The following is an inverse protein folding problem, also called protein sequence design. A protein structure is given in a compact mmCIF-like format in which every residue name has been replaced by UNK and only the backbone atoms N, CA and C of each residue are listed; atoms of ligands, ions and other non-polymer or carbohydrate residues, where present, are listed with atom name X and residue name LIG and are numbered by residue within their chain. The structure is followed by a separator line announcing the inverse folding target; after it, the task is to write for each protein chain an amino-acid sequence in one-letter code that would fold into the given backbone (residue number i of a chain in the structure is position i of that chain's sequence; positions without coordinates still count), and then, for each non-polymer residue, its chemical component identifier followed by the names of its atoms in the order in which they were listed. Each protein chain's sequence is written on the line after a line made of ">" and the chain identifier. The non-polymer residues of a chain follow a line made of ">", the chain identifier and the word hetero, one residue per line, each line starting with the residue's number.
data_IF_738747142038
#
_entry.id   IF_738747142038
#
_cell.length_a   1.000
_cell.length_b   1.000
_cell.length_c   1.000
_cell.angle_alpha   90.00
_cell.angle_beta   90.00
_cell.angle_gamma   90.00
#
_symmetry.space_group_name_H-M   'P 1'
#
loop_
_entity.id
_entity.type
_entity.pdbx_description
1 polymer ?
#
# COMPACT_ATOMS: atom_id res chain seq x y z
N UNK A 1 3.16 7.13 -4.42
CA UNK A 1 1.99 8.03 -2.94
C UNK A 1 3.10 8.77 -1.89
N UNK A 2 4.20 8.40 -1.34
CA UNK A 2 4.68 8.28 0.41
C UNK A 2 5.63 9.10 -0.08
N UNK A 3 6.54 9.49 -0.82
CA UNK A 3 7.18 10.45 -1.84
C UNK A 3 6.41 11.81 -1.88
N UNK A 4 5.36 11.47 -2.52
CA UNK A 4 4.93 12.61 -2.83
C UNK A 4 3.82 13.38 -1.87
N UNK A 5 3.88 12.27 -0.54
CA UNK A 5 3.77 12.96 0.78
C UNK A 5 4.64 14.00 1.45
N UNK A 6 5.75 13.34 1.17
CA UNK A 6 6.86 13.74 2.02
C UNK A 6 7.23 15.24 0.80
N UNK A 7 7.01 15.26 -0.07
CA UNK A 7 7.21 16.59 -1.15
C UNK A 7 6.24 17.53 -0.67
N UNK A 8 5.09 17.13 -0.38
CA UNK A 8 3.88 18.47 -0.01
C UNK A 8 3.82 18.59 0.93
N UNK A 9 4.37 18.09 2.24
CA UNK A 9 4.87 18.06 3.67
C UNK A 9 5.96 19.04 3.55
N UNK A 10 7.13 19.39 2.76
CA UNK A 10 7.99 20.26 2.50
C UNK A 10 7.04 21.60 1.88
N UNK A 11 6.84 21.39 0.75
CA UNK A 11 6.22 22.46 0.14
C UNK A 11 4.83 23.20 1.33
N UNK A 12 4.09 22.57 1.87
CA UNK A 12 3.42 23.12 2.84
C UNK A 12 3.91 24.17 3.74
N UNK A 13 4.81 23.45 4.04
CA UNK A 13 5.99 24.09 5.39
C UNK A 13 6.08 25.27 4.57
N UNK A 14 6.51 25.67 3.39
CA UNK A 14 6.65 26.95 2.90
C UNK A 14 6.08 27.23 2.55
N UNK A 15 4.33 27.47 2.72
CA UNK A 15 3.30 28.27 3.04
C UNK A 15 3.05 28.32 4.45
N UNK A 16 3.29 28.03 5.28
CA UNK A 16 3.18 28.24 6.75
C UNK A 16 2.79 27.20 7.41
N UNK A 17 2.26 26.21 7.04
CA UNK A 17 2.17 25.00 8.04
C UNK A 17 3.48 24.14 8.60
N UNK A 18 2.84 23.72 10.08
CA UNK A 18 3.88 23.56 10.68
C UNK A 18 3.45 21.88 11.29
N UNK A 19 2.24 21.76 11.66
CA UNK A 19 1.55 20.72 12.23
C UNK A 19 0.99 19.91 10.88
N UNK A 20 1.54 18.71 10.91
CA UNK A 20 0.83 17.39 9.98
C UNK A 20 0.49 16.55 10.94
N UNK A 21 -0.86 15.99 10.54
CA UNK A 21 -1.39 14.97 11.39
C UNK A 21 -1.40 13.86 9.92
N UNK A 22 -0.50 12.73 10.17
CA UNK A 22 -0.86 11.70 9.03
C UNK A 22 -1.80 10.35 9.89
N UNK A 23 -2.83 9.96 9.16
CA UNK A 23 -3.83 8.80 9.75
C UNK A 23 -4.05 8.01 8.62
N UNK A 24 -4.11 6.94 8.95
CA UNK A 24 -4.58 5.63 8.00
C UNK A 24 -5.05 4.61 9.17
N UNK A 25 -6.19 3.63 8.17
CA UNK A 25 -6.76 2.63 8.67
C UNK A 25 -6.29 1.15 9.56
N UNK A 26 -4.66 1.41 8.41
CA UNK A 26 -3.84 0.07 9.74
C UNK A 26 -2.62 0.28 10.04
N UNK A 27 -2.25 -0.09 11.39
CA UNK A 27 -1.48 0.33 11.94
C UNK A 27 0.00 -0.46 11.14
N UNK A 28 -0.35 -1.23 10.65
CA UNK A 28 0.69 -1.37 9.93
C UNK A 28 1.27 -0.78 9.04
N UNK A 29 0.88 -0.09 8.21
CA UNK A 29 0.89 0.85 7.31
C UNK A 29 1.50 2.36 8.13
N UNK A 30 0.83 2.59 9.24
CA UNK A 30 1.20 3.68 9.93
C UNK A 30 2.90 3.65 10.46
N UNK A 31 3.03 2.32 11.11
CA UNK A 31 4.50 2.02 11.28
C UNK A 31 5.53 2.21 10.32
N UNK A 32 4.83 1.75 8.69
CA UNK A 32 5.83 1.70 7.98
C UNK A 32 6.08 3.45 7.43
N UNK A 33 5.07 3.98 7.75
CA UNK A 33 4.84 5.50 7.56
C UNK A 33 5.61 6.21 8.68
N UNK A 34 5.58 5.89 9.61
CA UNK A 34 6.18 6.35 10.65
C UNK A 34 8.38 6.59 10.36
N UNK A 35 8.63 5.25 9.61
CA UNK A 35 9.66 4.93 9.66
C UNK A 35 10.31 5.91 8.39
N UNK A 36 9.65 6.04 7.33
CA UNK A 36 9.53 6.50 6.21
C UNK A 36 10.02 8.27 6.12
N UNK A 37 9.13 8.68 7.50
CA UNK A 37 8.96 10.20 7.59
C UNK A 37 9.92 10.39 8.94
N UNK A 38 9.57 9.82 10.22
CA UNK A 38 10.26 10.11 11.20
C UNK A 38 11.39 9.29 12.00
N UNK A 39 11.87 8.46 10.84
CA UNK A 39 13.26 7.62 11.34
C UNK A 39 14.70 8.19 10.65
N UNK A 40 15.62 8.84 10.98
CA UNK A 40 16.67 9.05 9.93
C UNK A 40 17.49 8.28 10.18
N UNK A 41 17.12 7.00 10.88
CA UNK A 41 18.35 6.29 10.77
C UNK A 41 17.69 5.02 9.74
N UNK A 42 16.66 4.98 9.34
CA UNK A 42 16.19 3.51 8.53
C UNK A 42 16.63 4.24 7.26
N UNK A 43 17.02 3.20 6.14
CA UNK A 43 17.13 3.15 4.91
C UNK A 43 16.06 3.44 4.02
N UNK A 44 14.90 3.61 4.33
CA UNK A 44 13.49 4.42 3.92
C UNK A 44 13.20 5.22 4.14
N UNK A 45 13.80 6.22 5.30
CA UNK A 45 13.80 7.51 5.40
C UNK A 45 13.84 8.62 3.70
N UNK A 46 12.91 9.22 3.86
CA UNK A 46 12.13 9.91 2.68
C UNK A 46 12.88 11.32 2.68
N UNK A 47 12.97 11.96 3.51
CA UNK A 47 13.79 13.49 3.38
C UNK A 47 15.46 13.03 3.55
N UNK A 48 15.81 14.19 3.31
CA UNK A 48 17.58 14.19 3.46
C UNK A 48 17.91 14.16 5.17
N UNK A 49 19.35 14.09 5.28
CA UNK A 49 19.30 14.20 7.15
C UNK A 49 19.83 15.35 7.22
N UNK A 50 19.48 16.70 6.44
CA UNK A 50 19.50 18.13 6.80
C UNK A 50 18.87 18.85 5.88
N UNK A 51 17.76 19.15 5.71
CA UNK A 51 16.73 19.29 4.94
C UNK A 51 17.13 21.34 5.27
N UNK A 52 17.45 22.21 3.81
CA UNK A 52 17.25 23.20 4.07
C UNK A 52 16.44 24.24 2.94
N UNK A 53 15.42 24.86 2.96
CA UNK A 53 14.38 25.35 2.69
C UNK A 53 14.84 27.09 3.05
N UNK A 54 14.60 28.03 1.78
CA UNK A 54 15.21 28.96 1.63
C UNK A 54 16.16 29.77 2.44
N UNK A 55 17.06 28.97 2.62
CA UNK A 55 18.35 29.03 3.77
C UNK A 55 18.26 29.05 5.02
N UNK A 56 17.13 28.28 5.16
CA UNK A 56 16.97 27.96 6.62
C UNK A 56 16.70 26.29 6.76
N UNK A 57 17.63 25.66 8.09
CA UNK A 57 17.36 24.34 8.21
C UNK A 57 15.83 24.01 8.87
N UNK A 58 15.50 22.84 8.55
CA UNK A 58 14.33 22.58 8.94
C UNK A 58 14.32 21.05 9.34
N UNK A 59 13.63 20.79 10.32
CA UNK A 59 13.97 19.80 11.61
C UNK A 59 12.70 18.90 11.19
N UNK A 60 11.99 17.73 11.25
CA UNK A 60 11.10 17.31 11.53
C UNK A 60 11.41 16.78 12.51
N UNK A 61 10.25 16.67 13.43
CA UNK A 61 10.03 16.11 14.96
C UNK A 61 8.70 15.49 15.03
N UNK A 62 8.63 14.48 15.39
CA UNK A 62 7.38 13.38 16.07
C UNK A 62 6.95 14.06 16.97
N UNK A 63 5.48 14.40 16.75
CA UNK A 63 4.83 14.81 17.85
C UNK A 63 3.70 13.96 18.63
N UNK A 64 3.43 13.56 19.64
CA UNK A 64 1.72 13.07 19.98
C UNK A 64 0.50 13.66 20.04
N UNK A 65 1.07 15.15 20.22
CA UNK A 65 -0.17 16.02 19.82
C UNK A 65 0.26 17.44 19.89
N UNK A 66 -0.18 18.91 19.14
CA UNK A 66 -0.16 19.82 19.01
C UNK A 66 0.10 21.10 19.85
N UNK A 67 -0.29 20.74 21.34
CA UNK A 67 0.00 21.34 22.43
C UNK A 67 1.90 21.66 22.55
N UNK A 68 2.62 21.09 22.40
CA UNK A 68 3.99 21.18 22.59
C UNK A 68 4.68 21.54 21.02
N UNK A 69 4.23 21.88 19.92
CA UNK A 69 4.03 21.92 18.45
C UNK A 69 5.53 22.74 18.18
N UNK A 70 6.93 22.82 17.96
CA UNK A 70 7.97 23.58 17.25
C UNK A 70 7.35 24.55 16.41
N UNK A 71 7.43 25.77 16.29
CA UNK A 71 7.03 26.78 15.38
C UNK A 71 8.18 26.72 14.17
N UNK A 72 9.19 26.34 14.47
CA UNK A 72 10.69 26.08 13.19
C UNK A 72 10.58 24.95 12.87
N UNK A 73 9.45 24.18 13.12
CA UNK A 73 10.00 22.36 12.64
C UNK A 73 8.54 21.68 12.04
N UNK A 74 8.92 20.93 11.00
CA UNK A 74 7.61 19.96 10.86
C UNK A 74 7.75 19.42 12.02
N UNK A 75 6.22 19.58 12.30
CA UNK A 75 5.62 18.42 13.50
C UNK A 75 4.46 17.44 12.70
N UNK A 76 5.18 16.53 13.18
CA UNK A 76 4.59 15.28 12.28
C UNK A 76 3.88 14.42 13.59
N UNK A 77 2.94 14.17 13.89
CA UNK A 77 1.35 13.30 14.25
C UNK A 77 1.24 12.35 13.63
N UNK A 78 0.98 10.89 14.34
CA UNK A 78 0.62 10.02 13.66
C UNK A 78 -0.55 9.12 14.42
N UNK A 79 -1.55 8.79 13.90
CA UNK A 79 -2.46 8.06 14.42
C UNK A 79 -3.28 7.20 13.08
N UNK A 80 -3.67 6.30 13.81
CA UNK A 80 -4.57 5.39 13.34
C UNK A 80 -6.21 5.91 13.38
N UNK A 81 -7.05 5.79 12.12
CA UNK A 81 -8.53 6.47 12.40
C UNK A 81 -9.39 6.47 13.66
N UNK A 82 -8.99 4.72 14.24
CA UNK A 82 -9.51 4.22 15.47
C UNK A 82 -9.29 4.94 16.09
N UNK A 83 -7.77 5.07 16.66
CA UNK A 83 -6.63 5.85 17.84
C UNK A 83 -7.48 7.26 17.48
N UNK A 84 -7.50 7.91 16.93
CA UNK A 84 -7.39 9.52 16.73
C UNK A 84 -9.37 9.38 17.05
N UNK A 85 -10.42 8.63 16.56
CA UNK A 85 -11.12 8.94 17.06
C UNK A 85 -11.73 8.29 18.68
N UNK A 86 -11.38 7.87 18.78
CA UNK A 86 -10.78 7.02 20.47
C UNK A 86 -10.27 8.14 21.26
N UNK A 87 -9.35 8.47 21.10
CA UNK A 87 -8.81 9.51 21.38
C UNK A 87 -9.36 10.77 21.96
N UNK A 88 -9.72 11.52 20.78
CA UNK A 88 -11.13 12.74 20.86
C UNK A 88 -11.61 12.93 21.66
N UNK A 89 -12.69 11.76 21.46
CA UNK A 89 -14.14 11.10 22.22
C UNK A 89 -13.81 10.61 23.50
N UNK A 90 -12.90 10.14 24.07
CA UNK A 90 -12.32 9.51 25.24
C UNK A 90 -11.72 11.13 26.01
N UNK A 91 -11.99 11.44 26.93
CA UNK A 91 -10.89 12.11 27.92
C UNK A 91 -10.13 11.37 28.72
N UNK A 92 -8.81 11.39 28.42
CA UNK A 92 -7.54 10.81 28.53
C UNK A 92 -6.61 11.81 29.23
N UNK A 93 -6.07 11.76 30.18
CA UNK A 93 -4.97 12.71 30.64
C UNK A 93 -3.99 12.59 29.92
N UNK A 94 -3.96 13.83 29.46
CA UNK A 94 -2.68 13.92 28.64
C UNK A 94 -2.94 13.43 26.96
N UNK A 95 -4.16 12.98 26.16
CA UNK A 95 -5.05 12.62 25.17
C UNK A 95 -4.96 13.75 24.52
N UNK A 96 -5.06 13.11 22.94
CA UNK A 96 -5.58 14.58 22.08
C UNK A 96 -6.49 15.10 22.29
N UNK A 97 -7.19 16.47 22.12
CA UNK A 97 -8.43 16.87 22.19
C UNK A 97 -8.95 17.92 20.77
N UNK A 98 -10.09 17.87 20.67
CA UNK A 98 -10.55 18.64 19.43
C UNK A 98 -10.00 20.23 19.88
N UNK A 99 -9.75 20.72 20.74
CA UNK A 99 -9.24 21.98 21.34
C UNK A 99 -8.01 22.17 20.94
N UNK A 100 -7.03 21.44 20.75
CA UNK A 100 -5.87 20.90 20.47
C UNK A 100 -5.55 21.49 18.76
N UNK A 101 -6.55 21.56 17.68
CA UNK A 101 -6.94 21.85 16.80
C UNK A 101 -7.24 23.49 16.74
N UNK A 102 -7.72 24.40 17.68
CA UNK A 102 -8.57 25.10 17.38
C UNK A 102 -6.97 26.34 17.32
N UNK A 103 -7.44 27.12 16.72
CA UNK A 103 -6.58 28.16 16.15
C UNK A 103 -5.12 27.96 15.49
N UNK A 104 -5.15 26.54 15.37
CA UNK A 104 -3.78 26.47 14.57
C UNK A 104 -4.21 25.87 12.85
N UNK A 105 -3.21 25.98 12.16
CA UNK A 105 -3.35 25.48 10.59
C UNK A 105 -2.52 23.94 10.67
N UNK A 106 -3.59 22.84 10.48
CA UNK A 106 -3.00 21.68 10.39
C UNK A 106 -3.26 21.20 9.01
N UNK A 107 -2.44 20.47 8.25
CA UNK A 107 -2.41 19.34 7.36
C UNK A 107 -2.89 18.04 7.79
N UNK A 108 -4.13 17.54 7.32
CA UNK A 108 -4.42 16.02 7.58
C UNK A 108 -4.41 15.07 6.43
N UNK A 109 -3.10 14.46 6.62
CA UNK A 109 -2.96 13.31 5.16
C UNK A 109 -3.48 12.16 5.84
N UNK A 110 -4.46 11.56 4.80
CA UNK A 110 -5.10 10.67 4.32
C UNK A 110 -4.34 9.47 4.09
N UNK A 111 -3.53 7.99 4.09
CA UNK A 111 -3.40 7.37 2.82
C UNK A 111 -4.19 5.94 2.69
N UNK A 112 -5.03 5.27 1.94
CA UNK A 112 -6.08 4.45 1.70
C UNK A 112 -7.25 5.13 2.00
N UNK A 113 -7.34 6.14 1.32
CA UNK A 113 -8.79 7.37 2.08
C UNK A 113 -9.69 6.60 1.46
N UNK A 114 -9.84 5.43 0.28
CA UNK A 114 -11.23 4.90 -0.23
C UNK A 114 -11.77 4.09 1.04
N UNK A 115 -11.02 3.68 2.42
CA UNK A 115 -10.92 3.31 3.54
C UNK A 115 -12.25 4.13 4.42
N UNK A 116 -12.08 5.11 3.95
CA UNK A 116 -12.83 6.37 4.87
C UNK A 116 -14.28 6.16 4.65
N UNK A 117 -14.76 6.22 2.95
CA UNK A 117 -15.50 6.46 2.44
C UNK A 117 -16.92 5.16 2.70
N UNK A 118 -17.78 5.57 3.40
CA UNK A 118 -18.73 4.45 3.44
C UNK A 118 -19.19 3.57 2.05
N UNK A 119 -19.76 4.52 1.58
CA UNK A 119 -20.58 4.70 0.08
C UNK A 119 -19.13 3.61 -1.11
N UNK A 120 -17.53 3.32 -0.76
CA UNK A 120 -17.03 2.61 -1.25
C UNK A 120 -17.26 1.53 -1.03
N UNK A 121 -17.44 0.50 -0.12
CA UNK A 121 -17.87 -0.76 0.18
C UNK A 121 -19.12 -1.44 -0.11
N UNK A 122 -19.12 -2.54 -0.98
CA UNK A 122 -19.88 -3.45 -0.90
C UNK A 122 -20.55 -4.33 -0.22
N UNK A 123 -20.29 -4.64 0.98
CA UNK A 123 -20.57 -5.16 1.97
C UNK A 123 -19.55 -5.24 3.51
N UNK A 124 -20.51 -4.00 4.22
CA UNK A 124 -20.60 -3.93 5.36
C UNK A 124 -21.53 -3.99 6.50
N UNK A 125 -21.16 -4.94 8.16
CA UNK A 125 -22.40 -5.02 8.59
C UNK A 125 -22.88 -3.39 8.91
N UNK A 126 -24.11 -3.09 9.55
CA UNK A 126 -24.34 -2.31 10.09
C UNK A 126 -23.41 -1.48 11.04
N UNK A 127 -23.19 -2.60 11.89
CA UNK A 127 -21.81 -1.94 13.38
C UNK A 127 -20.66 -1.13 12.52
N UNK A 128 -20.25 -1.67 11.62
CA UNK A 128 -19.36 -1.51 10.55
C UNK A 128 -19.16 -0.11 10.19
N UNK A 129 -20.53 0.51 9.54
CA UNK A 129 -21.21 1.22 8.44
C UNK A 129 -21.20 2.44 10.00
N UNK A 130 -21.68 2.43 10.94
CA UNK A 130 -21.58 3.18 11.81
C UNK A 130 -20.32 3.68 11.98
N UNK A 131 -19.35 2.69 12.53
CA UNK A 131 -18.43 3.13 12.88
C UNK A 131 -17.14 4.33 11.75
N UNK A 132 -18.10 3.28 10.79
CA UNK A 132 -17.03 4.39 9.38
C UNK A 132 -17.15 6.04 9.67
N UNK A 133 -18.78 6.34 9.79
CA UNK A 133 -19.52 7.42 9.76
C UNK A 133 -19.00 7.98 10.56
N UNK A 134 -18.78 7.54 11.87
CA UNK A 134 -18.08 8.22 12.95
C UNK A 134 -16.65 8.81 13.00
N UNK A 135 -15.55 7.57 12.02
CA UNK A 135 -14.55 8.26 11.44
C UNK A 135 -14.24 8.97 10.76
N UNK A 136 -15.42 9.56 10.13
CA UNK A 136 -15.48 10.31 8.67
C UNK A 136 -15.68 11.51 9.36
N UNK A 137 -17.11 11.66 10.48
CA UNK A 137 -17.06 12.60 11.20
C UNK A 137 -15.99 13.31 12.17
N UNK A 138 -15.30 12.28 12.83
CA UNK A 138 -14.03 12.99 13.39
C UNK A 138 -13.30 13.59 12.46
N UNK A 139 -12.57 12.95 11.51
CA UNK A 139 -11.59 13.88 10.47
C UNK A 139 -12.20 15.18 10.16
N UNK A 140 -13.99 15.17 9.60
CA UNK A 140 -14.67 16.68 9.40
C UNK A 140 -14.42 17.34 10.33
N UNK A 141 -14.75 16.89 11.49
CA UNK A 141 -14.60 18.12 13.12
C UNK A 141 -13.45 19.10 13.15
N UNK A 142 -12.12 17.58 12.97
CA UNK A 142 -10.85 18.49 12.72
C UNK A 142 -10.52 19.40 11.65
N UNK A 143 -11.21 19.03 10.64
CA UNK A 143 -10.62 19.43 9.50
C UNK A 143 -11.72 21.23 9.38
N UNK A 144 -12.60 20.92 9.64
CA UNK A 144 -13.52 22.59 9.91
C UNK A 144 -13.17 23.12 11.63
N UNK A 145 -12.36 22.85 11.87
CA UNK A 145 -11.64 23.73 13.30
C UNK A 145 -11.00 24.97 12.93
N UNK A 146 -10.30 25.22 11.61
CA UNK A 146 -9.67 26.08 10.72
C UNK A 146 -9.93 26.12 9.82
N UNK A 147 -10.24 27.46 9.28
CA UNK A 147 -11.12 27.31 7.24
C UNK A 147 -9.57 27.23 6.87
N UNK A 148 -8.36 27.25 7.06
CA UNK A 148 -7.03 26.82 6.15
C UNK A 148 -6.36 26.21 6.71
N UNK A 149 -7.20 25.27 7.20
CA UNK A 149 -6.57 23.80 7.65
C UNK A 149 -6.75 22.53 5.88
N UNK A 150 -5.82 22.22 5.36
CA UNK A 150 -5.90 21.32 4.13
C UNK A 150 -5.86 19.69 4.74
N UNK A 151 -6.93 19.03 3.86
CA UNK A 151 -7.23 17.39 3.99
C UNK A 151 -6.34 16.96 2.28
N UNK A 152 -5.18 16.14 2.92
CA UNK A 152 -5.01 15.40 1.68
C UNK A 152 -5.65 14.47 1.57
N UNK A 153 -6.02 13.24 0.66
CA UNK A 153 -6.76 11.96 0.76
C UNK A 153 -5.74 11.51 -0.32
N UNK A 154 -5.42 10.61 -0.15
CA UNK A 154 -4.78 9.40 -1.41
C UNK A 154 -5.11 8.16 -1.36
N UNK A 155 -5.25 8.12 -2.52
CA UNK A 155 -5.77 6.34 -2.68
C UNK A 155 -4.91 5.98 -3.80
N UNK A 156 -4.94 4.14 -4.13
CA UNK A 156 -4.50 3.88 -5.61
C UNK A 156 -5.84 4.08 -6.64
N UNK A 157 -7.38 4.09 -5.84
CA UNK A 157 -8.20 3.79 -6.51
C UNK A 157 -9.35 4.43 -6.47
N UNK A 158 -9.71 5.72 -7.24
CA UNK A 158 -10.70 6.38 -7.07
C UNK A 158 -11.66 6.24 -8.09
N UNK A 159 -13.03 5.34 -7.91
CA UNK A 159 -13.98 4.79 -8.89
C UNK A 159 -14.73 5.75 -9.14
N UNK A 160 -14.61 6.48 -9.98
CA UNK A 160 -15.55 7.64 -10.55
C UNK A 160 -16.64 7.26 -11.29
N UNK A 161 -16.74 5.93 -11.50
CA UNK A 161 -18.55 5.50 -12.42
C UNK A 161 -18.71 4.99 -11.05
N UNK A 162 -18.69 5.21 -9.74
CA UNK A 162 -19.77 5.47 -8.83
C UNK A 162 -20.34 6.44 -8.45
N UNK A 163 -21.40 6.51 -8.46
CA UNK A 163 -22.43 8.22 -8.68
C UNK A 163 -21.80 8.83 -7.28
N UNK A 164 -21.79 8.43 -6.16
CA UNK A 164 -21.31 8.70 -4.83
C UNK A 164 -19.55 9.10 -4.90
N UNK A 165 -18.91 8.66 -4.88
CA UNK A 165 -17.91 8.97 -5.14
C UNK A 165 -17.26 10.33 -6.10
N UNK A 166 -18.17 9.83 -7.09
CA UNK A 166 -18.22 11.11 -8.13
C UNK A 166 -18.40 12.35 -7.75
N UNK A 167 -20.07 12.36 -6.85
CA UNK A 167 -20.48 13.76 -6.22
C UNK A 167 -19.86 14.08 -4.87
N UNK A 168 -18.65 13.37 -4.79
CA UNK A 168 -18.20 13.45 -3.23
C UNK A 168 -16.73 14.27 -3.83
N UNK A 169 -16.33 13.81 -4.64
CA UNK A 169 -14.82 13.66 -5.23
C UNK A 169 -14.60 14.54 -6.51
N UNK A 170 -15.06 14.16 -7.39
CA UNK A 170 -14.97 14.91 -9.08
C UNK A 170 -13.77 16.36 -9.20
N UNK A 171 -14.84 17.39 -8.50
CA UNK A 171 -14.03 18.45 -7.85
C UNK A 171 -13.07 18.60 -7.60
N UNK A 172 -12.37 17.87 -6.12
CA UNK A 172 -11.31 17.75 -5.62
C UNK A 172 -10.31 17.20 -5.88
N UNK A 173 -10.28 16.45 -7.09
CA UNK A 173 -9.31 15.75 -7.92
C UNK A 173 -8.54 16.35 -8.04
N UNK A 174 -6.76 17.03 -7.45
CA UNK A 174 -5.87 17.36 -7.89
C UNK A 174 -4.56 16.65 -8.68
N UNK A 175 -4.73 15.36 -9.17
CA UNK A 175 -4.03 14.48 -9.39
C UNK A 175 -4.67 12.79 -9.55
N UNK A 176 -4.91 12.65 -10.97
CA UNK A 176 -4.81 10.70 -11.00
C UNK A 176 -4.30 10.36 -12.39
N UNK A 177 -4.06 9.20 -12.02
CA UNK A 177 -2.77 8.06 -12.65
C UNK A 177 -2.75 7.32 -12.44
N UNK A 178 -4.32 6.70 -13.33
CA UNK A 178 -4.57 5.42 -13.29
C UNK A 178 -3.65 4.14 -13.81
N UNK A 179 -4.06 2.90 -13.35
CA UNK A 179 -3.02 1.99 -13.58
C UNK A 179 -2.92 2.25 -15.46
N UNK A 180 -3.98 1.91 -15.95
CA UNK A 180 -3.60 2.05 -17.81
C UNK A 180 -2.28 3.11 -18.27
N UNK A 181 -2.46 4.03 -17.69
CA UNK A 181 -1.56 5.10 -17.72
C UNK A 181 0.09 4.80 -17.16
N UNK A 182 0.08 4.38 -16.31
CA UNK A 182 0.90 3.60 -15.81
C UNK A 182 1.73 2.87 -15.95
N UNK A 183 1.12 2.11 -16.72
CA UNK A 183 1.59 0.75 -17.76
C UNK A 183 1.91 0.95 -19.70
N UNK A 184 1.21 2.19 -19.81
CA UNK A 184 1.96 2.94 -21.10
C UNK A 184 2.81 3.66 -20.98
N UNK A 185 2.95 4.22 -19.53
CA UNK A 185 4.48 4.91 -19.32
C UNK A 185 5.52 4.30 -18.89
N UNK A 186 5.49 3.14 -19.17
CA UNK A 186 6.18 1.49 -18.61
C UNK A 186 6.55 1.77 -17.66
N UNK A 187 6.30 2.37 -16.19
CA UNK A 187 6.27 2.17 -14.83
C UNK A 187 5.97 0.66 -14.42
N UNK A 188 4.75 -0.20 -14.90
CA UNK A 188 4.73 -1.62 -14.70
C UNK A 188 5.47 -2.58 -15.41
N UNK A 189 5.11 -3.58 -14.97
CA UNK A 189 5.41 -4.93 -15.28
C UNK A 189 4.09 -5.01 -16.69
N UNK A 190 4.87 -5.94 -17.70
CA UNK A 190 3.65 -7.08 -18.71
C UNK A 190 3.09 -7.77 -17.84
N UNK A 191 1.66 -7.79 -17.55
CA UNK A 191 0.67 -9.04 -17.07
C UNK A 191 0.12 -9.85 -18.05
N UNK A 192 0.48 -10.95 -18.07
CA UNK A 192 0.18 -12.53 -18.83
C UNK A 192 -0.97 -13.27 -18.11
N UNK A 193 -1.63 -12.99 -18.43
CA UNK A 193 -2.91 -14.34 -17.57
C UNK A 193 -3.33 -15.26 -18.17
N UNK A 194 -2.45 -16.82 -17.77
CA UNK A 194 -2.79 -17.77 -17.88
C UNK A 194 -3.79 -18.73 -17.29
N UNK A 195 -4.76 -19.05 -17.98
CA UNK A 195 -5.66 -19.91 -17.62
C UNK A 195 -5.76 -21.12 -17.86
N UNK A 196 -5.57 -22.33 -16.99
CA UNK A 196 -5.45 -23.21 -17.16
C UNK A 196 -7.09 -24.50 -16.39
N UNK A 197 -7.23 -25.20 -17.21
CA UNK A 197 -8.56 -26.12 -16.59
C UNK A 197 -7.87 -26.95 -15.40
N UNK A 198 -6.26 -27.26 -15.39
CA UNK A 198 -5.92 -28.62 -14.56
C UNK A 198 -5.85 -28.02 -12.77
N UNK A 199 -5.89 -29.33 -11.75
CA UNK A 199 -6.35 -29.10 -10.70
C UNK A 199 -5.44 -27.88 -9.81
N UNK A 200 -5.85 -27.85 -8.70
CA UNK A 200 -4.52 -26.37 -8.16
C UNK A 200 -3.46 -27.09 -7.93
N UNK A 201 -2.89 -28.51 -7.44
CA UNK A 201 -1.39 -28.63 -7.13
C UNK A 201 -0.88 -28.43 -9.13
N UNK A 202 -1.58 -28.71 -9.89
CA UNK A 202 -0.55 -29.32 -11.01
C UNK A 202 -0.32 -27.56 -11.84
N UNK A 203 -1.75 -26.85 -11.30
CA UNK A 203 -1.57 -25.16 -11.44
C UNK A 203 -0.48 -24.40 -10.74
N UNK A 204 0.24 -24.88 -9.44
CA UNK A 204 1.19 -24.50 -8.41
C UNK A 204 2.03 -24.94 -9.06
N UNK A 205 2.24 -26.53 -9.64
CA UNK A 205 3.75 -26.88 -10.36
C UNK A 205 3.97 -26.34 -11.61
N UNK A 206 2.84 -25.62 -12.18
CA UNK A 206 3.27 -24.58 -13.71
C UNK A 206 3.65 -23.76 -13.00
N UNK A 207 3.12 -22.89 -12.07
CA UNK A 207 4.18 -21.77 -11.42
C UNK A 207 5.46 -21.84 -11.09
N UNK A 208 5.25 -22.86 -10.64
CA UNK A 208 7.23 -23.10 -10.05
C UNK A 208 7.77 -23.25 -11.14
N UNK A 209 7.67 -24.41 -12.22
CA UNK A 209 7.98 -24.38 -13.95
C UNK A 209 8.53 -23.00 -14.36
N UNK A 210 7.57 -21.94 -14.52
CA UNK A 210 7.23 -20.84 -14.96
C UNK A 210 8.42 -19.73 -14.30
N UNK A 211 8.49 -20.22 -12.82
CA UNK A 211 9.39 -19.23 -12.04
C UNK A 211 10.84 -19.42 -12.66
N UNK A 212 11.43 -21.46 -12.20
CA UNK A 212 12.56 -21.75 -12.84
C UNK A 212 13.11 -21.02 -13.94
N UNK A 213 12.05 -21.30 -15.29
CA UNK A 213 12.31 -20.83 -16.55
C UNK A 213 12.81 -19.62 -16.33
N UNK A 214 11.89 -18.52 -16.00
CA UNK A 214 12.49 -17.03 -15.78
C UNK A 214 13.54 -16.90 -14.82
N UNK A 215 13.99 -17.67 -14.01
CA UNK A 215 14.80 -17.56 -12.91
C UNK A 215 16.72 -18.04 -14.11
N UNK A 216 16.23 -19.33 -15.06
CA UNK A 216 17.40 -19.45 -15.56
C UNK A 216 17.28 -17.86 -17.02
N UNK A 217 16.54 -17.98 -17.52
CA UNK A 217 16.77 -16.67 -18.33
C UNK A 217 17.23 -15.50 -17.89
N UNK A 218 16.83 -15.05 -16.88
CA UNK A 218 17.62 -13.58 -15.99
C UNK A 218 19.12 -14.33 -15.84
N UNK A 219 19.51 -15.18 -15.62
CA UNK A 219 20.92 -15.75 -14.68
C UNK A 219 21.69 -16.32 -16.31
N UNK A 220 21.10 -16.16 -17.70
CA UNK A 220 21.87 -16.45 -19.14
C UNK A 220 22.18 -14.54 -19.67
N UNK A 221 21.22 -13.52 -18.78
CA UNK A 221 21.23 -12.20 -19.23
C UNK A 221 21.90 -11.88 -18.00
N UNK A 222 22.38 -12.28 -16.98
CA UNK A 222 23.51 -11.79 -15.92
C UNK A 222 22.79 -11.06 -14.94
N UNK A 223 21.45 -11.23 -14.83
CA UNK A 223 20.69 -10.50 -13.91
C UNK A 223 20.41 -10.85 -12.48
N UNK A 224 21.06 -10.86 -11.34
CA UNK A 224 21.04 -11.20 -9.86
C UNK A 224 18.98 -11.21 -9.74
N UNK A 225 18.66 -11.70 -10.40
CA UNK A 225 17.12 -11.63 -9.81
C UNK A 225 16.41 -12.86 -9.98
N UNK A 226 16.08 -13.21 -8.39
CA UNK A 226 14.91 -13.69 -8.08
C UNK A 226 13.27 -13.87 -8.69
N UNK A 227 13.14 -14.73 -9.24
CA UNK A 227 11.21 -15.26 -9.51
C UNK A 227 10.75 -15.40 -8.35
N UNK A 228 9.37 -14.30 -7.55
CA UNK A 228 9.05 -14.95 -6.73
C UNK A 228 7.36 -15.43 -6.88
N UNK A 229 7.02 -16.28 -6.31
CA UNK A 229 5.76 -16.79 -6.59
C UNK A 229 4.66 -16.78 -5.10
N UNK A 230 3.45 -15.59 -5.89
CA UNK A 230 2.25 -15.82 -4.52
C UNK A 230 1.05 -16.18 -4.89
N UNK A 231 0.89 -17.32 -3.91
CA UNK A 231 -0.32 -17.95 -3.83
C UNK A 231 -1.25 -17.46 -3.17
N UNK A 232 -2.70 -17.01 -3.05
CA UNK A 232 -3.31 -16.52 -2.33
C UNK A 232 -4.58 -16.80 -2.53
N UNK A 233 -5.27 -17.35 -1.52
CA UNK A 233 -6.33 -18.47 -0.83
C UNK A 233 -7.37 -16.98 -0.06
N UNK A 234 -8.54 -17.14 -0.40
CA UNK A 234 -9.65 -16.20 0.48
C UNK A 234 -9.47 -16.40 1.74
N UNK A 235 -9.23 -17.37 2.61
CA UNK A 235 -9.23 -17.90 3.89
C UNK A 235 -7.84 -18.56 4.36
N UNK A 236 -7.74 -18.01 5.49
CA UNK A 236 -6.67 -18.51 6.37
C UNK A 236 -6.59 -20.24 6.60
N UNK A 237 -7.33 -21.02 6.75
CA UNK A 237 -7.97 -22.40 6.34
C UNK A 237 -7.23 -22.91 5.47
N UNK A 238 -7.72 -22.21 4.33
CA UNK A 238 -7.33 -22.58 2.82
C UNK A 238 -5.66 -22.34 2.56
N UNK A 239 -5.31 -21.42 3.05
CA UNK A 239 -4.18 -21.20 2.86
C UNK A 239 -2.84 -22.10 3.48
N UNK A 240 -3.39 -22.43 4.76
CA UNK A 240 -2.67 -23.23 5.11
C UNK A 240 -2.41 -24.99 4.97
N UNK A 241 -4.09 -25.40 4.75
CA UNK A 241 -4.05 -26.61 3.67
C UNK A 241 -3.18 -26.38 2.86
N UNK A 242 -3.45 -25.27 2.11
CA UNK A 242 -2.72 -25.40 0.33
C UNK A 242 -1.19 -25.67 0.90
N UNK A 243 -0.66 -24.70 1.57
CA UNK A 243 0.66 -24.86 1.87
C UNK A 243 1.13 -26.09 2.52
N UNK A 244 0.35 -26.99 3.41
CA UNK A 244 0.66 -28.28 3.34
C UNK A 244 1.18 -29.12 3.02
N UNK A 245 -0.23 -29.22 1.57
CA UNK A 245 -0.32 -30.19 -0.07
C UNK A 245 0.76 -29.46 -0.67
N UNK A 246 1.42 -28.53 -1.13
CA UNK A 246 2.33 -27.90 -1.68
C UNK A 246 3.79 -28.34 -0.95
N UNK A 247 3.66 -28.28 -0.01
CA UNK A 247 5.62 -28.85 0.55
C UNK A 247 5.56 -30.39 0.56
N UNK A 248 4.48 -30.90 0.68
CA UNK A 248 4.51 -32.66 0.38
C UNK A 248 4.46 -32.69 -1.27
N UNK A 249 3.88 -31.85 -2.03
CA UNK A 249 4.11 -32.12 -3.54
C UNK A 249 5.17 -31.76 -3.89
N UNK A 250 6.08 -30.83 -3.49
CA UNK A 250 7.36 -30.54 -3.51
C UNK A 250 8.56 -31.25 -3.31
N UNK A 251 8.07 -31.75 -2.48
CA UNK A 251 9.30 -33.05 -1.62
C UNK A 251 8.75 -34.60 -1.78
N UNK A 252 7.86 -34.60 -2.48
CA UNK A 252 7.79 -36.18 -3.60
C UNK A 252 7.61 -35.65 -5.23
N UNK A 253 8.70 -34.61 -5.41
CA UNK A 253 8.30 -34.10 -6.58
C UNK A 253 9.11 -34.90 -7.57
N UNK A 254 8.69 -35.81 -8.42
CA UNK A 254 9.78 -36.67 -9.32
C UNK A 254 9.50 -35.83 -11.14
N UNK A 255 10.78 -36.19 -11.95
CA UNK A 255 10.56 -35.80 -13.14
C UNK A 255 9.64 -36.99 -14.07
N UNK A 256 9.13 -37.73 -13.57
CA UNK A 256 7.79 -38.44 -14.50
C UNK A 256 6.42 -37.09 -14.21
N UNK A 257 6.57 -36.69 -13.08
CA UNK A 257 5.22 -35.63 -12.80
C UNK A 257 5.59 -34.62 -13.73
N UNK A 258 6.57 -34.12 -13.72
CA UNK A 258 6.80 -32.99 -14.67
C UNK A 258 7.36 -33.53 -16.29
N UNK A 259 7.07 -34.47 -16.58
CA UNK A 259 6.84 -34.47 -18.39
C UNK A 259 5.60 -34.72 -17.84
N UNK A 260 4.73 -35.39 -17.38
CA UNK A 260 3.13 -35.69 -17.40
C UNK A 260 2.47 -34.14 -17.68
N UNK A 261 3.31 -33.02 -16.82
CA UNK A 261 2.83 -31.79 -16.97
C UNK A 261 3.01 -31.07 -18.47
N UNK A 262 4.15 -31.58 -18.71
CA UNK A 262 4.82 -30.69 -20.19
C UNK A 262 3.57 -31.57 -21.21
N UNK A 263 3.16 -32.78 -21.10
CA UNK A 263 2.31 -33.22 -22.15
C UNK A 263 0.72 -32.38 -22.34
N UNK A 264 0.11 -32.37 -20.51
CA UNK A 264 -0.89 -31.51 -20.54
C UNK A 264 -0.92 -29.72 -20.51
N UNK A 265 0.24 -29.21 -20.92
CA UNK A 265 0.65 -28.00 -20.69
C UNK A 265 0.43 -27.49 -21.83
N UNK A 266 -1.05 -26.67 -22.17
CA UNK A 266 -1.75 -25.92 -23.53
C UNK A 266 -1.60 -25.05 -23.78
N UNK A 267 -0.58 -24.28 -22.31
CA UNK A 267 -0.49 -22.65 -22.77
C UNK A 267 0.80 -22.17 -23.59
N UNK A 268 0.73 -21.57 -24.40
CA UNK A 268 2.13 -21.16 -24.99
C UNK A 268 3.78 -21.11 -24.38
N UNK A 269 3.48 -20.63 -23.15
CA UNK A 269 4.18 -19.72 -22.17
C UNK A 269 4.75 -20.84 -21.67
N UNK A 270 4.09 -22.12 -21.74
CA UNK A 270 4.45 -23.30 -20.76
C UNK A 270 5.52 -24.02 -21.91
N UNK A 271 4.77 -24.33 -23.35
CA UNK A 271 5.55 -24.97 -24.02
C UNK A 271 6.89 -24.65 -24.41
N UNK A 272 7.15 -22.40 -24.10
CA UNK A 272 8.18 -21.98 -24.46
C UNK A 272 9.35 -22.60 -23.23
N UNK A 273 8.63 -22.55 -21.75
CA UNK A 273 9.48 -22.75 -20.70
C UNK A 273 10.22 -24.64 -20.88
N UNK A 274 9.22 -25.45 -21.24
CA UNK A 274 9.52 -27.08 -21.07
C UNK A 274 10.77 -27.07 -22.65
N UNK A 275 10.27 -26.48 -23.70
CA UNK A 275 11.60 -26.38 -24.91
C UNK A 275 12.53 -25.62 -24.70
N UNK A 276 12.70 -24.58 -23.79
CA UNK A 276 13.95 -24.23 -23.37
C UNK A 276 14.68 -24.62 -22.61
N UNK A 277 14.03 -25.58 -21.52
CA UNK A 277 14.67 -26.79 -20.72
C UNK A 277 15.45 -27.85 -21.46
N UNK A 278 14.82 -27.98 -22.34
CA UNK A 278 14.96 -29.34 -23.61
C UNK A 278 16.20 -28.64 -24.32
N UNK A 279 16.10 -27.63 -24.94
CA UNK A 279 17.08 -27.04 -25.49
C UNK A 279 18.56 -27.16 -24.95
N UNK A 280 18.38 -26.67 -23.61
CA UNK A 280 19.83 -26.45 -22.70
C UNK A 280 19.85 -27.40 -21.96
N UNK A 281 19.84 -28.85 -22.61
CA UNK A 281 20.19 -29.89 -21.37
C UNK A 281 19.41 -30.31 -20.16
N UNK A 282 18.61 -29.46 -19.88
CA UNK A 282 17.81 -29.31 -18.55
C UNK A 282 16.77 -30.54 -17.88
N UNK A 283 17.77 -31.55 -17.45
CA UNK A 283 16.72 -32.67 -17.38
C UNK A 283 15.45 -32.25 -15.80
N UNK A 284 14.40 -32.93 -16.44
CA UNK A 284 13.23 -33.03 -15.47
C UNK A 284 13.55 -33.79 -14.15
N UNK A 285 14.62 -34.42 -13.98
CA UNK A 285 15.48 -35.63 -13.37
C UNK A 285 16.07 -34.45 -12.43
#
# INVERSE_FOLDING_TARGET
>A
KTLTMAGLMLYLYRQGYRNFLFFVNLSNILEKTRENFGNPASSKYLFAREIVLDGERVWIRQVNNFQDADPDAINLCFATTQGLHADLWATKENGMTFDDFDGQKVVLISDEAHHLNVDTKRKMTAEEEDSYHSWEETVKNIFHRNADNVLLEFTATCDLKNPAIRAAYEDKIIFDYPLDKFYKDRYSKDIITLRSDLGLMERALQAIVLSQYRMKIFQDHRLAIKPVVLFKAAKIADSREFLEAFCDMVKNLTGERLRALAEVADSQVMRRAFGYFEKNGISPD
#
